data_IF_927426238324
#
_entry.id   IF_927426238324
#
_cell.length_a   1.000
_cell.length_b   1.000
_cell.length_c   1.000
_cell.angle_alpha   90.00
_cell.angle_beta   90.00
_cell.angle_gamma   90.00
#
_symmetry.space_group_name_H-M   'P 1'
#
loop_
_entity.id
_entity.type
_entity.pdbx_description
1 polymer ?
#
# COMPACT_ATOMS: atom_id res chain seq x y z
N UNK A 1 -13.45 17.82 -27.42
CA UNK A 1 -13.38 17.46 -26.04
C UNK A 1 -11.89 16.36 -25.65
N UNK A 2 -11.41 15.60 -26.46
CA UNK A 2 -11.56 13.77 -26.81
C UNK A 2 -9.42 14.68 -26.12
N UNK A 3 -9.20 15.54 -26.62
CA UNK A 3 -7.47 14.96 -26.12
C UNK A 3 -7.08 15.48 -24.73
N UNK A 4 -7.96 16.33 -24.28
CA UNK A 4 -7.45 16.93 -22.78
C UNK A 4 -8.13 15.54 -22.33
N UNK A 5 -8.95 14.61 -21.93
CA UNK A 5 -9.39 13.30 -21.62
C UNK A 5 -8.40 12.51 -21.80
N UNK A 6 -7.76 12.08 -22.88
CA UNK A 6 -6.69 11.49 -23.15
C UNK A 6 -5.44 11.83 -22.51
N UNK A 7 -4.94 12.93 -22.53
CA UNK A 7 -4.16 13.86 -21.37
C UNK A 7 -4.21 13.55 -20.05
N UNK A 8 -5.18 13.49 -19.75
CA UNK A 8 -5.53 13.16 -18.32
C UNK A 8 -5.52 11.91 -17.77
N UNK A 9 -5.63 10.67 -18.55
CA UNK A 9 -5.81 9.54 -18.48
C UNK A 9 -3.95 8.96 -18.50
N UNK A 10 -3.59 9.33 -19.39
CA UNK A 10 -2.05 8.66 -19.77
C UNK A 10 -1.57 8.31 -18.43
N UNK A 11 -1.19 9.30 -17.72
CA UNK A 11 -0.53 8.87 -16.44
C UNK A 11 -0.81 7.10 -15.46
N UNK A 12 -1.95 7.23 -15.33
CA UNK A 12 -2.74 5.87 -14.55
C UNK A 12 -2.50 4.97 -15.72
N UNK A 13 -2.81 5.12 -16.85
CA UNK A 13 -2.88 4.32 -17.99
C UNK A 13 -1.52 3.63 -18.99
N UNK A 14 -0.42 4.47 -18.39
CA UNK A 14 1.05 4.08 -18.50
C UNK A 14 1.21 2.83 -16.84
N UNK A 15 0.58 3.14 -16.54
CA UNK A 15 0.75 1.77 -15.02
C UNK A 15 0.44 0.34 -15.71
N UNK A 16 1.27 -0.56 -15.23
CA UNK A 16 0.45 -2.07 -14.61
C UNK A 16 -1.15 -2.02 -14.20
N UNK A 17 -1.49 -2.75 -14.86
CA UNK A 17 -3.20 -3.48 -14.12
C UNK A 17 -3.26 -3.56 -12.81
N UNK A 18 -2.01 -4.44 -12.28
CA UNK A 18 -2.21 -4.47 -10.83
C UNK A 18 -1.83 -3.33 -10.10
N UNK A 19 -1.15 -2.38 -10.74
CA UNK A 19 -0.60 -1.18 -9.84
C UNK A 19 -1.43 0.42 -9.85
N UNK A 20 -2.67 -0.03 -10.82
CA UNK A 20 -3.79 0.89 -10.98
C UNK A 20 -4.80 0.42 -10.00
N UNK A 21 -5.34 -0.78 -9.87
CA UNK A 21 -5.66 -1.30 -8.58
C UNK A 21 -5.54 -1.44 -7.33
N UNK A 22 -4.16 -1.29 -6.96
CA UNK A 22 -3.17 -0.77 -6.27
C UNK A 22 -3.89 0.31 -5.48
N UNK A 23 -3.46 1.26 -6.57
CA UNK A 23 -3.49 2.68 -6.34
C UNK A 23 -5.06 3.26 -5.98
N UNK A 24 -5.97 3.05 -6.44
CA UNK A 24 -7.11 2.92 -6.38
C UNK A 24 -7.63 2.59 -5.15
N UNK A 25 -7.18 1.52 -4.32
CA UNK A 25 -7.43 0.59 -3.42
C UNK A 25 -6.95 1.83 -1.99
N UNK A 26 -5.66 2.46 -2.37
CA UNK A 26 -4.51 3.27 -1.34
C UNK A 26 -5.62 4.83 -1.19
N UNK A 27 -6.55 5.33 -2.06
CA UNK A 27 -6.73 6.37 -2.70
C UNK A 27 -8.11 5.97 -1.69
N UNK A 28 -8.60 5.15 -2.61
CA UNK A 28 -10.50 5.02 -1.47
C UNK A 28 -10.10 5.13 -0.08
N UNK A 29 -8.80 4.11 0.31
CA UNK A 29 -8.88 4.08 1.87
C UNK A 29 -8.62 5.02 2.49
N UNK A 30 -7.86 5.54 2.19
CA UNK A 30 -7.51 7.41 2.63
C UNK A 30 -8.56 8.02 2.37
N UNK A 31 -9.86 8.16 1.34
CA UNK A 31 -11.11 9.14 1.12
C UNK A 31 -11.72 8.75 2.27
N UNK A 32 -11.98 7.61 2.57
CA UNK A 32 -12.80 6.86 3.91
C UNK A 32 -12.45 7.81 4.78
N UNK A 33 -11.17 7.15 5.15
CA UNK A 33 -10.03 7.94 6.92
C UNK A 33 -11.02 9.16 6.65
N UNK A 34 -10.53 10.04 5.57
CA UNK A 34 -10.66 11.10 5.92
C UNK A 34 -12.23 12.14 5.97
N UNK A 35 -12.82 11.04 5.55
CA UNK A 35 -14.81 11.75 5.74
C UNK A 35 -14.69 12.44 7.62
N UNK A 36 -14.37 12.46 8.19
CA UNK A 36 -14.24 12.64 9.31
C UNK A 36 -13.73 14.00 9.92
N UNK A 37 -12.63 14.28 8.87
CA UNK A 37 -12.00 15.68 9.18
C UNK A 37 -12.76 16.95 8.38
N UNK A 38 -12.13 17.99 9.32
CA UNK A 38 -13.15 18.91 9.27
C UNK A 38 -12.93 19.73 7.24
N UNK A 39 -13.66 20.56 6.78
CA UNK A 39 -13.93 20.47 5.34
C UNK A 39 -12.69 21.80 5.13
N UNK A 40 -12.60 22.51 5.93
CA UNK A 40 -11.43 23.31 5.63
C UNK A 40 -9.94 22.71 5.51
N UNK A 41 -9.49 21.59 5.46
CA UNK A 41 -8.51 21.16 5.77
C UNK A 41 -8.82 20.38 4.06
N UNK A 42 -7.07 21.15 3.14
CA UNK A 42 -6.81 20.71 2.21
C UNK A 42 -6.64 19.22 1.86
N UNK A 43 -6.40 18.45 0.40
CA UNK A 43 -6.37 16.96 0.51
C UNK A 43 -4.75 16.58 0.66
N UNK A 44 -4.11 17.99 0.55
CA UNK A 44 -2.47 18.09 0.60
C UNK A 44 -2.81 17.70 2.75
N UNK A 45 -2.82 18.35 2.75
CA UNK A 45 -2.95 18.57 4.92
C UNK A 45 -3.36 17.13 5.33
N UNK A 46 -4.94 16.93 4.43
CA UNK A 46 -5.42 15.33 4.49
C UNK A 46 -4.64 14.24 4.77
N UNK A 47 -3.63 14.31 3.47
CA UNK A 47 -2.83 13.49 2.82
C UNK A 47 -1.45 13.36 3.99
N UNK A 48 -1.21 14.29 4.44
CA UNK A 48 -0.02 13.88 5.69
C UNK A 48 -0.43 13.06 6.74
N UNK A 49 -1.61 13.81 7.38
CA UNK A 49 -2.22 13.91 8.66
C UNK A 49 -2.36 12.05 8.63
N UNK A 50 -2.61 11.29 7.37
CA UNK A 50 -3.01 9.97 6.84
C UNK A 50 -1.93 9.65 6.86
N UNK A 51 -1.08 9.59 6.10
CA UNK A 51 0.46 8.82 6.43
C UNK A 51 0.49 9.05 7.63
N UNK A 52 0.60 9.85 8.67
CA UNK A 52 1.05 9.29 9.99
C UNK A 52 0.59 8.73 10.60
N UNK A 53 -0.89 8.70 10.39
CA UNK A 53 -1.91 7.57 10.90
C UNK A 53 -1.84 6.52 10.64
N UNK A 54 -1.44 5.87 9.21
CA UNK A 54 -1.10 5.02 8.35
C UNK A 54 0.47 4.46 9.10
N UNK A 55 1.12 5.37 9.62
CA UNK A 55 2.61 4.70 9.88
C UNK A 55 2.50 3.79 11.13
N UNK A 56 1.38 3.85 12.11
CA UNK A 56 0.95 3.55 13.12
C UNK A 56 0.93 1.99 12.91
N UNK A 57 0.29 1.51 11.51
CA UNK A 57 -0.26 0.63 11.38
C UNK A 57 0.38 -0.46 10.49
N UNK A 58 1.46 0.30 9.60
CA UNK A 58 1.80 -0.52 7.87
C UNK A 58 3.46 0.14 7.84
N UNK A 59 3.78 -0.90 6.96
CA UNK A 59 5.41 -0.59 6.94
C UNK A 59 5.65 0.37 5.78
N UNK A 60 7.07 0.82 5.62
CA UNK A 60 7.31 1.72 4.94
C UNK A 60 6.97 1.85 3.17
N UNK A 61 6.96 0.33 2.75
CA UNK A 61 6.53 -0.06 1.39
C UNK A 61 5.34 0.30 1.32
N UNK A 62 4.01 0.08 2.13
CA UNK A 62 3.01 0.67 2.12
C UNK A 62 2.43 1.92 1.97
N UNK A 63 3.36 3.14 3.13
CA UNK A 63 3.41 3.78 2.92
C UNK A 63 4.07 4.82 1.66
N UNK A 64 4.72 4.52 0.94
CA UNK A 64 5.13 4.72 0.32
C UNK A 64 4.72 4.71 -1.20
N UNK A 65 3.60 3.94 -1.07
CA UNK A 65 2.72 3.08 -2.15
C UNK A 65 1.49 4.16 -2.16
N UNK A 66 1.40 4.23 -0.62
CA UNK A 66 0.02 5.48 -0.54
C UNK A 66 0.59 6.81 -1.33
N UNK A 67 1.65 7.03 -0.99
CA UNK A 67 2.13 8.08 -1.25
C UNK A 67 2.55 8.55 -3.03
N UNK A 68 2.49 7.24 -3.79
CA UNK A 68 2.19 7.61 -5.54
C UNK A 68 1.21 7.57 -6.04
N UNK A 69 0.40 6.97 -5.11
CA UNK A 69 -1.16 7.03 -5.08
C UNK A 69 -2.11 7.73 -5.15
N UNK A 70 -1.08 8.88 -4.06
CA UNK A 70 -1.80 10.19 -3.19
C UNK A 70 -1.35 11.18 -5.03
N UNK A 71 0.20 10.88 -5.21
CA UNK A 71 0.52 12.27 -6.04
C UNK A 71 0.21 11.82 -7.36
N UNK A 72 -0.66 10.88 -7.82
CA UNK A 72 -0.97 10.14 -9.19
C UNK A 72 -2.34 10.80 -9.31
N UNK A 73 -3.25 11.21 -7.84
CA UNK A 73 -4.87 11.80 -8.20
C UNK A 73 -4.26 12.90 -7.92
N UNK A 74 -3.70 13.54 -8.10
CA UNK A 74 -3.77 15.27 -7.28
C UNK A 74 -2.19 15.78 -7.64
N UNK A 75 -2.10 15.51 -8.81
CA UNK A 75 -0.62 15.91 -9.50
C UNK A 75 0.72 16.60 -8.82
N UNK A 76 0.78 15.70 -7.91
CA UNK A 76 2.25 15.46 -7.03
C UNK A 76 1.38 16.32 -5.87
N UNK A 77 2.94 17.06 -4.92
CA UNK A 77 2.79 17.55 -3.41
C UNK A 77 3.57 18.70 -3.54
N UNK A 78 3.00 19.69 -2.84
CA UNK A 78 3.89 20.90 -2.58
C UNK A 78 5.68 20.20 -2.21
N UNK A 79 6.76 21.02 -2.15
CA UNK A 79 7.98 20.25 -1.84
C UNK A 79 8.03 20.12 -0.13
N UNK A 80 7.16 21.24 0.46
CA UNK A 80 7.18 20.93 2.03
C UNK A 80 6.45 19.80 1.85
N UNK A 81 5.07 19.51 1.95
CA UNK A 81 4.85 18.20 1.70
C UNK A 81 5.30 16.70 1.32
N UNK A 82 5.99 17.27 0.15
CA UNK A 82 6.50 15.92 -0.38
C UNK A 82 7.99 15.73 0.84
N UNK A 83 8.39 16.53 1.34
CA UNK A 83 9.76 16.62 1.92
C UNK A 83 9.19 15.45 3.25
N UNK A 84 8.15 16.10 4.09
CA UNK A 84 7.29 15.65 5.24
C UNK A 84 6.83 13.95 5.12
N UNK A 85 6.64 13.62 3.95
CA UNK A 85 5.98 12.75 3.08
C UNK A 85 7.20 11.81 3.61
N UNK A 86 8.60 11.95 2.83
CA UNK A 86 9.75 11.68 2.42
C UNK A 86 9.84 10.81 3.58
N UNK A 87 10.18 12.08 5.00
CA UNK A 87 10.69 11.79 6.19
C UNK A 87 10.21 10.79 7.26
N UNK A 88 8.74 10.59 7.07
CA UNK A 88 8.13 9.18 7.34
C UNK A 88 8.15 7.97 7.33
N UNK A 89 7.85 8.07 5.74
CA UNK A 89 8.78 6.89 4.94
C UNK A 89 10.01 6.94 5.52
N UNK A 90 10.81 7.23 5.63
CA UNK A 90 12.45 7.12 6.05
C UNK A 90 12.90 6.36 7.62
N UNK A 91 11.66 7.06 8.50
CA UNK A 91 11.10 6.96 9.68
C UNK A 91 10.71 5.82 9.99
N UNK A 92 10.05 5.04 9.08
CA UNK A 92 9.52 3.56 9.07
C UNK A 92 10.34 2.68 8.79
N UNK A 93 10.95 2.99 7.50
CA UNK A 93 11.86 2.21 7.04
C UNK A 93 13.18 2.03 8.41
N UNK A 94 13.65 2.73 8.72
CA UNK A 94 14.89 2.49 9.66
C UNK A 94 14.36 1.54 11.04
N UNK A 95 12.71 2.22 11.50
CA UNK A 95 12.49 1.36 12.61
C UNK A 95 12.60 0.05 11.73
N UNK A 96 11.94 -0.43 11.02
CA UNK A 96 11.52 -1.90 10.08
C UNK A 96 13.31 -2.25 9.94
N UNK A 97 13.98 -1.51 9.90
CA UNK A 97 15.61 -1.96 9.47
C UNK A 97 16.27 -2.51 11.17
N UNK A 98 15.88 -1.75 11.79
CA UNK A 98 16.24 -2.34 13.52
C UNK A 98 15.80 -3.79 13.90
N UNK A 99 14.21 -3.55 13.65
CA UNK A 99 13.60 -4.93 13.97
C UNK A 99 13.71 -6.20 13.08
N UNK A 100 14.13 -5.93 11.69
CA UNK A 100 14.18 -7.06 10.68
C UNK A 100 14.78 -8.30 11.63
N UNK A 101 14.50 -9.23 11.48
CA UNK A 101 15.11 -10.84 11.74
C UNK A 101 15.43 -11.03 10.01
N UNK A 102 16.58 -11.84 10.28
CA UNK A 102 16.70 -12.53 8.74
C UNK A 102 15.66 -13.57 8.46
N UNK A 103 15.18 -13.65 7.36
CA UNK A 103 14.23 -14.73 7.05
C UNK A 103 14.92 -16.26 7.77
N UNK A 104 13.99 -17.09 8.09
CA UNK A 104 14.33 -18.35 8.85
C UNK A 104 14.29 -18.88 7.36
N UNK A 105 15.74 -20.04 7.39
CA UNK A 105 15.56 -20.84 6.49
C UNK A 105 14.82 -21.89 6.76
N UNK A 106 13.48 -21.99 6.16
CA UNK A 106 12.92 -23.44 6.11
C UNK A 106 13.49 -24.76 5.49
N UNK A 107 13.66 -25.44 6.40
CA UNK A 107 14.04 -26.72 5.69
C UNK A 107 13.52 -27.23 5.07
N UNK A 108 13.96 -27.99 3.94
CA UNK A 108 13.21 -29.18 3.26
C UNK A 108 12.02 -29.69 3.31
N UNK A 109 12.74 -30.40 4.76
CA UNK A 109 11.65 -31.59 6.09
C UNK A 109 10.54 -30.66 5.97
N UNK A 110 10.39 -29.48 6.49
CA UNK A 110 9.79 -29.17 7.09
C UNK A 110 8.49 -28.21 5.93
N UNK A 111 8.97 -28.22 4.85
CA UNK A 111 7.94 -28.05 3.17
C UNK A 111 7.57 -29.19 3.32
N UNK A 112 8.45 -30.61 3.02
CA UNK A 112 7.86 -31.97 2.98
C UNK A 112 6.66 -32.11 3.78
N UNK A 113 6.64 -31.72 4.55
CA UNK A 113 5.42 -31.92 5.84
C UNK A 113 4.31 -31.19 5.70
N UNK A 114 4.63 -30.01 5.42
CA UNK A 114 3.23 -28.82 4.59
C UNK A 114 2.60 -29.59 3.58
N UNK A 115 3.23 -30.00 2.80
CA UNK A 115 2.42 -30.39 1.54
C UNK A 115 2.11 -31.70 1.75
N UNK A 116 2.41 -32.83 2.58
CA UNK A 116 1.48 -33.92 3.18
C UNK A 116 0.52 -34.08 3.54
N UNK A 117 0.61 -32.34 5.08
CA UNK A 117 -0.22 -31.94 5.46
C UNK A 117 -1.93 -31.80 4.54
N UNK A 118 -1.60 -31.11 3.75
CA UNK A 118 -2.64 -30.52 2.95
C UNK A 118 -3.26 -31.24 1.71
N UNK A 119 -1.99 -32.56 1.17
CA UNK A 119 -2.35 -33.49 1.03
C UNK A 119 -3.91 -34.04 2.01
N UNK A 120 -3.06 -34.70 2.63
CA UNK A 120 -4.20 -35.52 3.94
C UNK A 120 -5.21 -34.49 4.34
N UNK A 121 -5.50 -33.58 4.24
CA UNK A 121 -6.41 -32.32 4.32
C UNK A 121 -7.62 -32.50 3.34
N UNK A 122 -7.02 -32.64 2.08
CA UNK A 122 -7.79 -32.72 0.89
C UNK A 122 -8.71 -34.08 0.74
N UNK A 123 -7.62 -35.37 1.17
CA UNK A 123 -8.26 -36.49 0.96
C UNK A 123 -9.16 -37.06 2.20
N UNK A 124 -9.23 -36.32 3.12
CA UNK A 124 -10.00 -36.56 4.30
C UNK A 124 -11.28 -35.62 3.88
N UNK A 125 -11.36 -34.17 3.51
CA UNK A 125 -12.50 -33.63 2.81
C UNK A 125 -13.28 -34.42 1.92
N UNK A 126 -12.55 -35.23 0.85
CA UNK A 126 -13.42 -35.96 -0.42
C UNK A 126 -13.77 -37.41 0.89
N UNK A 127 -13.51 -37.69 2.29
CA UNK A 127 -14.10 -39.01 2.35
C UNK A 127 -15.35 -38.76 3.07
N UNK A 128 -16.47 -37.78 2.71
CA UNK A 128 -17.59 -37.52 3.13
C UNK A 128 -18.00 -36.86 2.39
N UNK A 129 -18.15 -37.04 0.85
CA UNK A 129 -19.03 -37.12 0.03
C UNK A 129 -18.74 -37.67 -0.74
#
# INVERSE_FOLDING_TARGET
MHLVDSLGKAPIEARAVSTMKAYAGENQRRINWSKSLPASLSEEHRFTLYLVDRAMSAGSSSLAKAAAAFKLANDGLSPFASQLVSDVIKAQRRKESESRAQPTQVSVNTVSKIVDMVQDDEKSGMRWL
#
